data_IF_992896440421
#
_entry.id   IF_992896440421
#
_cell.length_a   1.000
_cell.length_b   1.000
_cell.length_c   1.000
_cell.angle_alpha   90.00
_cell.angle_beta   90.00
_cell.angle_gamma   90.00
#
_symmetry.space_group_name_H-M   'P 1'
#
loop_
_entity.id
_entity.type
_entity.pdbx_description
1 polymer ?
#
# COMPACT_ATOMS: atom_id res chain seq x y z
N UNK A 1 -17.41 -25.36 -1.35
CA UNK A 1 -16.67 -25.00 -0.50
C UNK A 1 -16.44 -23.61 -0.52
N UNK A 2 -16.71 -22.98 0.26
CA UNK A 2 -16.58 -21.96 0.82
C UNK A 2 -15.19 -21.26 0.92
N UNK A 3 -14.04 -20.88 -0.05
CA UNK A 3 -13.35 -19.67 -0.28
C UNK A 3 -13.59 -18.49 1.12
N UNK A 4 -12.90 -18.64 1.76
CA UNK A 4 -12.73 -17.33 2.69
C UNK A 4 -12.30 -16.12 2.14
N UNK A 5 -13.90 -15.47 2.32
CA UNK A 5 -13.38 -14.02 0.97
C UNK A 5 -12.58 -12.85 1.98
N UNK A 6 -12.16 -13.49 2.94
CA UNK A 6 -11.64 -12.05 3.65
C UNK A 6 -10.19 -12.13 3.17
N UNK A 7 -9.38 -10.56 3.18
CA UNK A 7 -8.33 -10.46 3.73
C UNK A 7 -7.60 -10.93 4.79
N UNK A 8 -7.42 -11.85 4.49
CA UNK A 8 -6.14 -12.76 5.95
C UNK A 8 -6.81 -12.73 7.52
N UNK A 9 -7.36 -13.74 7.74
CA UNK A 9 -7.64 -13.68 9.37
C UNK A 9 -6.07 -14.59 9.75
N UNK A 10 -5.12 -14.24 10.46
CA UNK A 10 -4.63 -14.34 11.44
C UNK A 10 -2.83 -14.97 10.91
N UNK A 11 -1.82 -13.89 11.48
CA UNK A 11 -1.06 -14.48 12.38
C UNK A 11 -0.20 -13.22 12.93
N UNK A 12 -0.04 -12.69 13.76
CA UNK A 12 1.06 -12.25 14.36
C UNK A 12 2.24 -10.97 13.34
N UNK A 13 1.69 -9.69 14.08
CA UNK A 13 3.05 -8.94 14.10
C UNK A 13 4.16 -9.19 13.86
N UNK A 14 5.34 -8.61 13.28
CA UNK A 14 6.70 -8.76 13.48
C UNK A 14 6.97 -7.07 12.98
N UNK A 15 6.90 -5.82 13.80
CA UNK A 15 8.12 -5.00 13.66
C UNK A 15 9.55 -5.47 13.55
N UNK A 16 9.80 -4.71 12.43
CA UNK A 16 10.99 -3.87 12.33
C UNK A 16 12.41 -4.73 12.91
N UNK A 17 13.05 -5.72 12.05
CA UNK A 17 14.70 -5.77 12.56
C UNK A 17 15.16 -5.05 11.79
N UNK A 18 15.23 -3.34 12.39
CA UNK A 18 16.12 -3.00 12.16
C UNK A 18 17.38 -3.17 12.90
N UNK A 19 18.70 -4.10 12.48
CA UNK A 19 19.53 -4.14 12.99
C UNK A 19 20.83 -3.27 13.61
N UNK A 20 20.50 -2.77 14.90
CA UNK A 20 21.34 -1.64 15.25
C UNK A 20 22.04 -2.34 16.87
N UNK A 21 23.62 -2.67 16.74
CA UNK A 21 24.67 -2.68 17.35
C UNK A 21 24.93 -1.71 18.69
N UNK A 22 24.47 -2.10 19.79
CA UNK A 22 25.08 -1.73 21.07
C UNK A 22 25.54 -2.26 21.93
N UNK A 23 26.44 -2.86 22.24
CA UNK A 23 27.10 -2.59 23.42
C UNK A 23 26.79 -2.18 24.82
N UNK A 24 27.15 -2.21 26.30
CA UNK A 24 27.29 -1.58 27.27
C UNK A 24 26.12 -1.77 28.41
N UNK A 25 25.65 -2.59 29.44
CA UNK A 25 26.04 -2.22 30.51
C UNK A 25 24.94 -1.98 31.81
N UNK A 26 24.64 -2.87 32.36
CA UNK A 26 24.49 -2.73 34.10
C UNK A 26 23.42 -2.08 34.57
N UNK A 27 23.04 -3.41 36.21
CA UNK A 27 22.84 -3.10 37.00
C UNK A 27 20.60 -2.75 37.24
N UNK A 28 19.89 -2.90 37.64
CA UNK A 28 20.56 -4.14 39.34
C UNK A 28 19.23 -4.03 39.45
N UNK A 29 18.22 -5.27 40.92
CA UNK A 29 16.90 -5.11 41.77
C UNK A 29 15.79 -5.67 41.08
N UNK A 30 15.02 -6.79 41.20
CA UNK A 30 15.12 -7.97 42.67
C UNK A 30 13.75 -8.24 42.82
N UNK A 31 14.56 -9.48 43.51
CA UNK A 31 13.38 -10.80 44.15
C UNK A 31 12.14 -11.11 43.46
N UNK A 32 11.30 -12.21 43.88
CA UNK A 32 11.21 -13.33 44.73
C UNK A 32 10.66 -14.65 44.19
N UNK A 33 11.71 -15.77 44.52
CA UNK A 33 11.50 -17.63 44.02
C UNK A 33 10.79 -17.69 45.16
N UNK A 34 10.89 -19.05 45.57
CA UNK A 34 10.93 -20.46 44.48
C UNK A 34 10.23 -21.75 44.22
N UNK A 35 10.23 -22.36 42.91
CA UNK A 35 10.51 -23.82 43.09
C UNK A 35 10.85 -24.79 42.09
N UNK A 36 12.13 -25.87 42.15
CA UNK A 36 12.00 -26.69 41.19
C UNK A 36 13.33 -26.98 41.56
N UNK A 37 14.17 -27.91 42.12
CA UNK A 37 15.42 -28.90 41.93
C UNK A 37 15.86 -29.37 41.29
N UNK A 38 17.14 -29.74 40.75
CA UNK A 38 17.47 -30.31 39.63
C UNK A 38 18.97 -29.98 39.18
N UNK A 39 19.79 -30.89 39.48
CA UNK A 39 21.43 -30.61 39.83
C UNK A 39 21.42 -31.34 38.59
N UNK A 40 22.67 -30.83 38.12
CA UNK A 40 23.72 -31.26 37.00
C UNK A 40 24.97 -31.15 36.56
N UNK A 41 25.61 -31.74 37.43
CA UNK A 41 27.34 -31.36 36.85
C UNK A 41 27.81 -31.72 35.63
N UNK A 42 28.46 -30.67 34.52
CA UNK A 42 29.24 -31.00 33.56
C UNK A 42 30.72 -30.14 32.82
N UNK A 43 31.49 -30.48 33.82
CA UNK A 43 32.72 -29.51 33.48
C UNK A 43 32.88 -30.05 32.07
N UNK A 44 33.72 -29.31 31.42
CA UNK A 44 34.39 -29.54 29.52
C UNK A 44 34.61 -28.64 28.74
N UNK A 45 36.16 -27.95 29.17
CA UNK A 45 36.87 -27.23 28.89
C UNK A 45 37.35 -28.07 27.44
N UNK A 46 37.36 -27.11 26.52
CA UNK A 46 39.03 -27.49 25.85
C UNK A 46 38.43 -26.67 24.14
N UNK A 47 39.27 -25.52 23.80
CA UNK A 47 39.88 -25.46 22.59
C UNK A 47 39.83 -23.95 22.32
N UNK A 48 41.12 -23.03 22.66
CA UNK A 48 41.40 -22.03 21.33
C UNK A 48 41.84 -22.93 20.05
N UNK A 49 41.75 -21.42 18.88
CA UNK A 49 41.98 -21.64 17.83
C UNK A 49 42.12 -20.31 17.16
N UNK A 50 43.07 -19.81 17.34
CA UNK A 50 44.08 -18.26 16.64
C UNK A 50 44.20 -19.17 14.77
N UNK A 51 43.80 -18.36 13.65
CA UNK A 51 44.09 -18.76 12.41
C UNK A 51 44.19 -16.99 11.60
N UNK A 52 45.32 -16.92 11.74
CA UNK A 52 45.77 -15.63 10.84
C UNK A 52 45.79 -15.87 9.47
N UNK A 53 45.15 -14.98 8.40
CA UNK A 53 45.51 -15.55 7.15
C UNK A 53 45.37 -14.35 6.11
N UNK A 54 46.39 -13.58 5.95
CA UNK A 54 46.91 -12.58 5.22
C UNK A 54 46.83 -12.72 3.88
N UNK A 55 46.93 -12.18 2.84
CA UNK A 55 47.49 -12.03 1.48
C UNK A 55 46.48 -11.70 0.36
N UNK A 56 46.22 -10.69 -0.46
CA UNK A 56 46.21 -10.40 -1.69
C UNK A 56 46.09 -8.98 -2.27
N UNK A 57 46.98 -8.01 -2.16
CA UNK A 57 46.84 -6.86 -2.96
C UNK A 57 46.76 -7.20 -4.36
N UNK A 58 45.93 -6.46 -5.58
CA UNK A 58 45.87 -6.50 -6.62
C UNK A 58 45.62 -5.09 -7.60
N UNK A 59 46.68 -4.44 -7.91
CA UNK A 59 46.68 -2.91 -8.45
C UNK A 59 46.95 -3.67 -9.94
N UNK A 60 46.06 -2.71 -10.37
CA UNK A 60 46.00 -2.63 -11.75
C UNK A 60 44.93 -1.32 -12.99
N UNK A 61 46.22 -0.03 -13.14
CA UNK A 61 46.20 0.77 -13.59
C UNK A 61 45.58 0.93 -15.25
N UNK A 62 44.65 2.32 -15.11
CA UNK A 62 44.83 2.89 -16.15
C UNK A 62 43.89 3.05 -17.68
N UNK A 63 43.21 3.84 -17.80
CA UNK A 63 42.26 3.82 -19.20
C UNK A 63 41.89 5.53 -19.38
N UNK A 64 42.53 6.67 -19.77
CA UNK A 64 42.11 7.99 -19.76
C UNK A 64 41.80 7.57 -21.49
N UNK A 65 40.95 8.52 -21.50
CA UNK A 65 40.45 8.47 -23.40
C UNK A 65 39.52 9.79 -23.34
N UNK A 66 40.38 10.74 -23.50
CA UNK A 66 39.48 12.03 -23.82
C UNK A 66 39.48 12.27 -25.84
N UNK A 67 38.84 12.81 -25.83
CA UNK A 67 38.26 13.31 -27.65
C UNK A 67 37.21 13.24 -28.45
N UNK A 68 36.32 13.98 -29.07
CA UNK A 68 36.57 15.31 -29.39
C UNK A 68 35.44 16.03 -29.77
N UNK A 69 35.23 17.02 -29.79
CA UNK A 69 34.05 17.73 -30.32
C UNK A 69 34.23 18.02 -31.82
N UNK A 70 32.27 17.85 -32.54
CA UNK A 70 32.43 17.96 -33.86
C UNK A 70 31.04 18.46 -34.29
N UNK A 71 31.07 19.49 -35.15
CA UNK A 71 29.98 20.49 -35.33
C UNK A 71 29.16 20.04 -37.11
N UNK A 72 27.86 20.17 -37.03
CA UNK A 72 27.42 21.12 -38.81
C UNK A 72 27.51 20.03 -39.74
N UNK A 73 26.33 19.59 -39.83
CA UNK A 73 25.52 20.72 -40.94
C UNK A 73 24.02 20.85 -41.44
N UNK A 74 23.55 21.96 -41.87
CA UNK A 74 22.39 22.28 -42.27
C UNK A 74 22.20 21.62 -43.53
N UNK A 75 20.87 21.02 -44.27
CA UNK A 75 20.41 21.05 -45.56
C UNK A 75 18.72 20.71 -45.49
N UNK A 76 18.51 21.49 -46.19
CA UNK A 76 17.23 22.27 -46.89
C UNK A 76 16.79 21.28 -47.51
N UNK A 77 15.54 20.38 -47.78
CA UNK A 77 15.01 20.01 -48.74
C UNK A 77 13.53 19.92 -48.80
N UNK A 78 13.02 21.08 -49.72
CA UNK A 78 12.09 21.32 -50.18
C UNK A 78 10.90 20.68 -50.87
N UNK A 79 9.90 19.95 -50.81
CA UNK A 79 8.89 19.01 -52.08
C UNK A 79 7.59 18.05 -51.44
N UNK A 80 6.57 19.28 -51.37
CA UNK A 80 5.52 19.27 -51.41
C UNK A 80 4.93 18.00 -51.88
N UNK A 81 4.04 17.42 -51.52
CA UNK A 81 2.95 17.00 -52.03
C UNK A 81 2.04 15.71 -51.99
N UNK A 82 0.72 15.87 -51.36
CA UNK A 82 0.01 14.76 -50.93
C UNK A 82 -0.60 14.62 -50.27
N UNK A 83 -1.71 15.22 -50.24
CA UNK A 83 -3.24 15.37 -49.60
C UNK A 83 -3.60 13.91 -49.10
N UNK A 84 -4.05 14.50 -47.58
CA UNK A 84 -4.57 13.44 -46.67
C UNK A 84 -5.32 13.77 -45.69
N UNK A 85 -6.90 14.39 -45.78
CA UNK A 85 -7.56 14.18 -44.77
C UNK A 85 -7.90 13.09 -44.06
N UNK A 86 -7.24 13.87 -42.56
CA UNK A 86 -7.53 13.23 -41.30
C UNK A 86 -7.19 13.49 -40.12
N UNK A 87 -8.12 14.96 -40.09
CA UNK A 87 -8.91 14.74 -38.42
C UNK A 87 -7.52 15.52 -37.47
N UNK A 88 -7.43 16.62 -37.24
CA UNK A 88 -6.59 17.23 -36.06
C UNK A 88 -7.56 17.86 -35.39
N UNK A 89 -7.52 17.08 -34.63
CA UNK A 89 -8.45 17.02 -32.95
C UNK A 89 -7.40 17.26 -31.41
N UNK A 90 -6.62 18.55 -31.66
CA UNK A 90 -5.98 18.55 -30.11
C UNK A 90 -5.20 18.23 -29.07
N UNK A 91 -4.01 18.05 -29.86
CA UNK A 91 -2.94 18.27 -28.48
C UNK A 91 -3.03 19.68 -27.68
N UNK A 92 -3.33 19.25 -26.38
CA UNK A 92 -3.72 20.15 -25.12
C UNK A 92 -2.90 20.64 -24.46
N UNK A 93 -1.81 21.57 -25.01
CA UNK A 93 -1.00 22.25 -24.46
C UNK A 93 -1.71 22.87 -23.02
N UNK A 94 -1.70 22.69 -22.22
CA UNK A 94 -2.00 23.19 -21.31
C UNK A 94 -2.76 24.93 -21.48
N UNK A 95 -3.70 25.30 -20.97
CA UNK A 95 -4.26 26.24 -20.16
C UNK A 95 -4.81 25.62 -18.86
N UNK A 96 -4.83 26.19 -17.32
CA UNK A 96 -4.81 25.61 -16.38
C UNK A 96 -6.46 26.28 -16.00
N UNK A 97 -6.96 25.59 -16.71
CA UNK A 97 -8.53 25.63 -16.59
C UNK A 97 -9.30 24.44 -15.81
N UNK A 98 -9.24 23.59 -14.73
CA UNK A 98 -9.29 22.40 -14.80
C UNK A 98 -11.00 23.22 -13.95
N UNK A 99 -12.36 22.47 -15.30
CA UNK A 99 -13.07 22.22 -14.52
C UNK A 99 -13.59 21.16 -13.38
N UNK A 100 -13.35 21.60 -12.47
CA UNK A 100 -13.35 20.79 -11.03
C UNK A 100 -14.43 19.44 -11.67
N UNK A 101 -14.24 18.15 -11.83
CA UNK A 101 -14.27 17.00 -12.29
C UNK A 101 -15.28 16.73 -10.76
N UNK A 102 -16.61 17.15 -10.50
CA UNK A 102 -17.18 16.85 -9.50
C UNK A 102 -17.15 15.13 -8.94
N UNK A 103 -16.49 15.07 -7.27
CA UNK A 103 -16.42 14.43 -7.09
C UNK A 103 -17.40 12.78 -7.61
N UNK A 104 -18.42 13.16 -7.36
CA UNK A 104 -19.22 11.95 -8.39
C UNK A 104 -19.02 11.84 -9.75
N UNK A 105 -19.02 12.99 -10.51
CA UNK A 105 -18.66 12.49 -12.26
C UNK A 105 -17.20 11.85 -12.07
N UNK A 106 -16.11 12.18 -11.37
CA UNK A 106 -15.06 11.42 -11.39
C UNK A 106 -15.25 9.68 -10.98
N UNK A 107 -16.12 9.39 -9.80
CA UNK A 107 -16.36 8.46 -9.17
C UNK A 107 -16.92 7.12 -10.54
N UNK A 108 -17.99 8.27 -10.76
CA UNK A 108 -18.69 7.37 -12.16
C UNK A 108 -17.99 6.80 -13.15
N UNK A 109 -16.90 7.94 -13.33
CA UNK A 109 -16.32 7.69 -14.87
C UNK A 109 -15.23 6.38 -14.58
N UNK A 110 -14.57 6.64 -13.33
CA UNK A 110 -13.05 5.38 -12.74
C UNK A 110 -13.60 4.03 -12.91
N UNK A 111 -14.82 4.05 -12.13
CA UNK A 111 -15.16 2.92 -12.00
C UNK A 111 -17.01 2.58 -12.93
N UNK A 112 -16.88 3.17 -13.94
CA UNK A 112 -17.59 2.88 -15.29
C UNK A 112 -17.38 1.18 -15.55
N UNK A 113 -16.54 0.49 -15.31
CA UNK A 113 -16.31 -1.00 -15.58
C UNK A 113 -15.02 -1.41 -14.19
N UNK A 114 -15.29 -2.48 -13.75
CA UNK A 114 -15.29 -2.86 -12.33
C UNK A 114 -15.28 -4.57 -12.53
N UNK A 115 -15.18 -4.89 -14.24
CA UNK A 115 -14.69 -5.87 -14.18
C UNK A 115 -13.05 -6.37 -14.02
N UNK A 116 -13.46 -8.13 -13.73
CA UNK A 116 -11.92 -8.43 -13.75
C UNK A 116 -11.36 -8.71 -14.81
N UNK A 117 -10.43 -9.06 -15.04
CA UNK A 117 -9.28 -9.78 -16.65
C UNK A 117 -9.24 -11.31 -16.81
N UNK A 118 -8.55 -11.08 -17.98
CA UNK A 118 -7.48 -12.58 -18.09
C UNK A 118 -6.31 -12.70 -17.34
N UNK A 119 -6.03 -13.75 -16.87
CA UNK A 119 -4.63 -14.05 -16.65
C UNK A 119 -4.30 -15.58 -17.60
N UNK A 120 -3.07 -15.10 -18.32
CA UNK A 120 -2.26 -16.43 -18.64
C UNK A 120 -1.15 -17.45 -18.31
N UNK A 121 -1.34 -17.22 -16.85
CA UNK A 121 -0.09 -17.92 -16.50
C UNK A 121 -1.19 -19.47 -16.35
N UNK A 122 -0.21 -20.56 -15.12
CA UNK A 122 -0.90 -21.51 -14.86
C UNK A 122 -0.13 -22.42 -13.63
N UNK A 123 -1.06 -22.60 -12.68
CA UNK A 123 -0.38 -23.31 -11.39
C UNK A 123 0.38 -24.82 -11.75
N UNK A 124 -0.32 -25.42 -12.29
CA UNK A 124 0.71 -26.66 -13.17
C UNK A 124 1.93 -25.85 -14.50
N UNK A 125 2.96 -26.41 -13.30
CA UNK A 125 4.51 -26.07 -14.13
C UNK A 125 4.42 -24.87 -13.63
N UNK A 126 3.50 -23.95 -12.49
CA UNK A 126 4.29 -22.86 -12.25
C UNK A 126 4.27 -21.43 -13.14
N UNK A 127 3.89 -21.63 -14.10
CA UNK A 127 3.74 -20.29 -14.84
C UNK A 127 3.28 -18.89 -14.57
N UNK A 128 4.09 -18.68 -14.16
CA UNK A 128 3.48 -17.05 -13.11
C UNK A 128 2.21 -15.95 -14.36
N UNK A 129 2.66 -16.32 -15.58
CA UNK A 129 2.10 -15.76 -16.87
C UNK A 129 2.29 -14.34 -16.50
N UNK A 130 1.22 -13.40 -17.22
CA UNK A 130 0.62 -12.28 -16.52
C UNK A 130 -0.96 -11.49 -16.58
N UNK A 131 -1.42 -10.87 -15.89
CA UNK A 131 -2.55 -10.32 -16.25
C UNK A 131 -2.60 -9.64 -17.18
N UNK A 132 -3.98 -9.35 -18.24
CA UNK A 132 -3.77 -8.31 -19.11
C UNK A 132 -3.88 -6.84 -18.63
N UNK A 133 -3.42 -6.21 -19.60
CA UNK A 133 -3.40 -4.74 -19.79
C UNK A 133 -4.31 -3.62 -19.26
N UNK A 134 -5.39 -4.09 -19.93
CA UNK A 134 -6.32 -3.53 -19.79
C UNK A 134 -7.17 -3.52 -18.25
N UNK A 135 -7.54 -5.03 -17.66
CA UNK A 135 -7.07 -5.35 -16.23
C UNK A 135 -6.22 -4.23 -15.40
N UNK A 136 -5.19 -4.36 -15.45
CA UNK A 136 -4.00 -4.02 -14.88
C UNK A 136 -4.35 -2.15 -14.97
N UNK A 137 -4.88 -1.40 -15.86
CA UNK A 137 -4.96 0.15 -15.83
C UNK A 137 -6.39 -0.45 -15.14
N UNK A 138 -7.34 -1.11 -15.15
CA UNK A 138 -8.53 -1.09 -14.08
C UNK A 138 -8.10 -0.88 -12.59
N UNK A 139 -7.54 -1.46 -11.94
CA UNK A 139 -7.06 -1.75 -10.71
C UNK A 139 -6.15 -0.50 -10.76
N UNK A 140 -5.29 0.19 -11.72
CA UNK A 140 -4.07 1.56 -11.61
C UNK A 140 -5.21 2.54 -11.21
N UNK A 141 -6.15 2.63 -11.95
CA UNK A 141 -7.26 3.76 -11.85
C UNK A 141 -7.73 4.07 -10.74
N UNK A 142 -8.51 2.34 -10.05
CA UNK A 142 -8.95 2.53 -8.51
C UNK A 142 -8.06 2.95 -8.01
N UNK A 143 -6.82 2.71 -7.93
CA UNK A 143 -5.70 2.80 -7.10
C UNK A 143 -5.55 4.25 -6.74
N UNK A 144 -5.57 4.91 -8.01
CA UNK A 144 -5.90 6.50 -7.83
C UNK A 144 -6.72 7.42 -7.77
N UNK A 145 -7.72 6.43 -8.32
CA UNK A 145 -9.25 7.28 -7.33
C UNK A 145 -9.22 7.18 -5.93
N UNK A 146 -8.65 6.57 -5.64
CA UNK A 146 -8.77 6.46 -3.62
C UNK A 146 -7.71 7.59 -3.50
N UNK A 147 -6.52 7.68 -3.97
CA UNK A 147 -5.73 8.36 -3.69
C UNK A 147 -5.85 9.65 -4.02
N UNK A 148 -6.60 9.62 -5.23
CA UNK A 148 -7.32 11.25 -5.63
C UNK A 148 -8.16 11.96 -4.88
N UNK A 149 -8.87 11.32 -4.24
CA UNK A 149 -9.69 11.47 -3.06
C UNK A 149 -9.25 11.91 -1.72
N UNK A 150 -8.08 11.13 -1.61
CA UNK A 150 -7.55 12.17 -0.33
C UNK A 150 -6.97 13.06 -0.34
N UNK A 151 -6.73 13.36 -1.53
CA UNK A 151 -5.67 14.66 -2.54
C UNK A 151 -4.36 13.92 -2.32
N UNK A 152 -4.14 13.07 -2.73
CA UNK A 152 -2.74 12.42 -3.09
C UNK A 152 -2.74 12.36 -4.79
N UNK A 153 -1.25 12.51 -4.53
CA UNK A 153 -0.40 12.21 -6.51
C UNK A 153 -0.83 11.00 -7.01
N UNK A 154 -1.25 10.74 -8.14
CA UNK A 154 -1.69 9.66 -8.79
C UNK A 154 -0.13 8.49 -9.02
N UNK A 155 -0.21 7.47 -8.79
CA UNK A 155 1.39 6.20 -9.50
C UNK A 155 0.76 6.07 -10.28
N UNK A 156 2.16 5.55 -10.76
CA UNK A 156 2.55 4.79 -12.07
C UNK A 156 2.86 3.21 -11.61
N UNK A 157 2.53 2.11 -12.65
CA UNK A 157 3.08 1.25 -12.62
C UNK A 157 4.67 1.09 -12.79
N UNK A 158 5.34 -0.09 -11.92
CA UNK A 158 6.54 -0.43 -12.78
C UNK A 158 6.83 -2.13 -13.28
N UNK A 159 7.27 -2.06 -14.36
CA UNK A 159 7.71 -3.21 -14.71
C UNK A 159 8.19 -4.36 -14.47
N UNK A 160 9.28 -4.50 -13.32
CA UNK A 160 9.81 -5.31 -12.37
C UNK A 160 9.03 -5.27 -11.21
N UNK A 161 8.30 -4.63 -10.18
CA UNK A 161 7.55 -4.19 -9.51
C UNK A 161 6.44 -5.91 -9.67
N UNK A 162 5.35 -4.80 -11.32
CA UNK A 162 4.13 -6.09 -11.73
C UNK A 162 5.09 -7.73 -11.88
N UNK A 163 6.01 -7.51 -12.30
CA UNK A 163 6.35 -9.00 -12.32
C UNK A 163 6.71 -9.85 -10.79
N UNK A 164 6.94 -8.89 -10.00
CA UNK A 164 7.36 -9.50 -8.94
C UNK A 164 5.92 -9.99 -8.19
N UNK A 165 4.88 -9.18 -8.26
CA UNK A 165 3.59 -8.67 -7.98
C UNK A 165 2.77 -9.82 -8.59
N UNK A 166 2.98 -10.61 -9.83
CA UNK A 166 2.32 -11.67 -10.45
C UNK A 166 3.23 -12.39 -9.83
N UNK A 167 4.16 -13.19 -9.44
CA UNK A 167 4.59 -14.40 -8.94
C UNK A 167 4.43 -14.41 -7.52
N UNK A 168 4.09 -13.38 -6.65
CA UNK A 168 3.03 -13.45 -5.59
C UNK A 168 1.79 -13.84 -6.02
N UNK A 169 1.28 -13.57 -6.42
CA UNK A 169 -0.06 -13.77 -6.72
C UNK A 169 -0.53 -15.61 -7.11
N UNK A 170 1.00 -16.12 -8.17
CA UNK A 170 0.54 -17.39 -8.48
C UNK A 170 0.82 -18.06 -6.83
N UNK A 171 1.92 -17.91 -6.29
CA UNK A 171 2.24 -18.44 -5.28
C UNK A 171 0.66 -18.76 -4.56
N UNK A 172 -0.08 -17.37 -3.99
CA UNK A 172 -0.74 -17.89 -3.24
C UNK A 172 -2.15 -18.51 -3.79
N UNK A 173 -2.11 -18.21 -5.30
CA UNK A 173 -2.73 -19.05 -6.19
C UNK A 173 -2.83 -20.50 -5.89
N UNK A 174 -1.48 -21.05 -5.87
CA UNK A 174 -0.96 -22.33 -6.07
C UNK A 174 -1.22 -22.94 -4.39
N UNK A 175 -1.09 -22.32 -3.75
CA UNK A 175 -1.28 -22.72 -2.04
C UNK A 175 -2.64 -22.80 -1.29
N UNK A 176 -3.95 -21.72 -1.99
CA UNK A 176 -4.41 -21.08 -1.57
C UNK A 176 -4.50 -20.51 -0.14
N UNK A 177 -3.44 -20.06 0.00
CA UNK A 177 -3.47 -19.00 1.22
C UNK A 177 -2.94 -17.67 1.37
N UNK A 178 -2.58 -16.98 1.77
CA UNK A 178 -1.77 -15.72 1.83
C UNK A 178 -0.92 -15.62 2.63
N UNK A 179 0.37 -15.26 2.46
CA UNK A 179 1.40 -15.07 3.67
C UNK A 179 2.54 -13.80 2.83
N UNK A 180 2.67 -13.11 4.26
CA UNK A 180 3.62 -11.92 3.63
C UNK A 180 5.21 -12.47 3.49
N UNK A 181 5.20 -13.81 4.28
CA UNK A 181 6.34 -14.89 4.39
C UNK A 181 6.55 -15.80 4.12
N UNK A 182 6.32 -16.34 2.44
CA UNK A 182 5.75 -17.78 1.58
C UNK A 182 7.12 -18.59 2.41
N UNK A 183 6.65 -19.34 3.07
CA UNK A 183 7.77 -20.75 2.88
C UNK A 183 8.31 -21.51 2.16
N UNK A 184 9.45 -21.35 2.08
CA UNK A 184 10.16 -22.02 0.61
C UNK A 184 9.54 -23.25 0.20
N UNK A 185 8.93 -24.22 0.85
CA UNK A 185 8.41 -25.66 0.14
C UNK A 185 7.10 -25.17 -0.01
N UNK A 186 6.14 -24.13 -0.51
CA UNK A 186 5.29 -23.80 -1.22
C UNK A 186 5.09 -24.15 -2.46
N UNK A 187 4.08 -24.68 -3.16
CA UNK A 187 3.75 -24.83 -4.58
C UNK A 187 4.27 -23.38 -5.06
N UNK A 188 4.92 -23.73 -6.12
CA UNK A 188 5.83 -22.56 -7.05
C UNK A 188 6.07 -21.75 -6.69
N UNK A 189 7.31 -21.60 -5.15
CA UNK A 189 7.76 -20.87 -4.57
C UNK A 189 8.77 -20.30 -5.44
N UNK A 190 8.98 -18.95 -5.52
CA UNK A 190 10.44 -18.66 -5.85
C UNK A 190 10.84 -16.90 -5.66
N UNK A 191 11.66 -16.88 -5.49
CA UNK A 191 12.56 -15.88 -4.91
C UNK A 191 12.05 -14.27 -5.08
N UNK A 192 11.55 -13.62 -6.44
CA UNK A 192 10.84 -12.91 -6.63
C UNK A 192 9.54 -12.64 -6.44
N UNK A 193 9.04 -13.90 -6.42
CA UNK A 193 7.17 -13.64 -5.69
C UNK A 193 7.05 -13.73 -4.12
N UNK A 194 8.25 -14.20 -3.64
CA UNK A 194 8.55 -14.28 -2.06
C UNK A 194 8.97 -12.68 -1.69
N UNK A 195 9.58 -12.00 -2.36
CA UNK A 195 10.00 -10.68 -2.27
C UNK A 195 8.88 -9.77 -2.62
N UNK A 196 7.90 -10.27 -3.69
CA UNK A 196 6.52 -9.41 -3.78
C UNK A 196 5.69 -9.85 -2.62
N UNK A 197 5.35 -11.12 -2.09
CA UNK A 197 4.70 -11.15 -1.00
C UNK A 197 4.64 -10.51 -0.14
N UNK A 198 5.97 -10.02 0.27
CA UNK A 198 6.28 -9.17 1.43
C UNK A 198 6.75 -7.93 1.29
N UNK A 199 6.33 -7.73 0.25
CA UNK A 199 6.52 -5.85 0.03
C UNK A 199 4.98 -5.48 -0.64
N UNK A 200 4.08 -6.12 -0.28
CA UNK A 200 2.71 -6.22 -1.15
C UNK A 200 1.57 -5.83 -0.47
N UNK A 201 0.49 -5.53 -0.52
CA UNK A 201 -0.95 -6.05 -0.47
C UNK A 201 -1.24 -7.23 -0.82
N UNK A 202 -1.88 -7.59 -0.41
CA UNK A 202 -1.52 -8.98 -0.87
C UNK A 202 -3.44 -9.70 -0.64
N UNK A 203 -4.35 -10.16 -1.34
CA UNK A 203 -5.50 -10.43 -1.12
C UNK A 203 -6.07 -11.76 -1.86
N UNK A 204 -6.95 -12.60 -1.24
CA UNK A 204 -7.50 -13.84 -1.50
C UNK A 204 -9.00 -13.32 -2.61
N UNK A 205 -8.86 -12.49 -3.50
CA UNK A 205 -9.13 -11.75 -4.56
C UNK A 205 -8.57 -11.09 -6.15
N UNK A 206 -9.62 -11.15 -6.98
CA UNK A 206 -8.46 -10.81 -7.97
C UNK A 206 -8.53 -9.15 -8.21
N UNK A 207 -7.35 -8.83 -8.88
CA UNK A 207 -7.16 -7.39 -8.49
C UNK A 207 -7.98 -6.13 -8.96
N UNK A 208 -9.03 -6.29 -9.09
CA UNK A 208 -10.12 -4.89 -9.07
C UNK A 208 -10.69 -4.96 -7.78
N UNK A 209 -11.61 -6.40 -7.49
CA UNK A 209 -12.10 -6.05 -6.46
C UNK A 209 -11.24 -6.25 -4.77
N UNK A 210 -9.88 -7.23 -5.37
CA UNK A 210 -9.00 -6.25 -4.11
C UNK A 210 -8.60 -4.97 -3.71
N UNK A 211 -8.64 -3.94 -4.24
CA UNK A 211 -8.15 -2.36 -4.40
C UNK A 211 -9.38 -2.21 -3.49
N UNK A 212 -10.87 -2.44 -3.45
CA UNK A 212 -11.78 -1.73 -2.69
C UNK A 212 -11.60 -2.64 -0.84
N UNK A 213 -11.63 -4.08 -1.66
CA UNK A 213 -10.95 -4.86 -0.20
C UNK A 213 -9.98 -4.19 0.96
N UNK A 214 -8.44 -3.72 0.42
CA UNK A 214 -7.61 -3.15 0.83
C UNK A 214 -8.05 -1.81 1.63
N UNK A 215 -8.88 -0.79 0.65
CA UNK A 215 -9.16 0.13 1.31
C UNK A 215 -10.11 0.36 2.55
N UNK A 216 -11.48 -0.92 2.51
CA UNK A 216 -12.14 -1.29 3.49
C UNK A 216 -11.25 -1.71 4.42
N UNK A 217 -10.32 -2.99 4.13
CA UNK A 217 -9.20 -3.15 5.26
C UNK A 217 -9.93 -4.44 6.37
N UNK A 218 -10.62 -4.91 6.26
CA UNK A 218 -11.10 -6.04 7.10
C UNK A 218 -10.33 -7.15 7.23
N UNK A 219 -10.71 -7.72 8.70
CA UNK A 219 -9.37 -8.12 9.73
C UNK A 219 -8.08 -7.92 10.13
N UNK A 220 -7.74 -6.23 9.80
CA UNK A 220 -6.71 -5.80 10.09
C UNK A 220 -6.95 -4.47 11.12
N UNK A 221 -8.15 -4.85 11.94
CA UNK A 221 -8.15 -3.87 13.20
C UNK A 221 -6.90 -2.71 13.85
N UNK A 222 -5.96 -3.78 14.11
CA UNK A 222 -4.83 -3.18 14.71
C UNK A 222 -3.94 -2.49 13.84
N UNK A 223 -3.68 -2.36 12.58
CA UNK A 223 -3.03 -1.58 12.02
C UNK A 223 -3.63 -0.89 10.62
N UNK A 224 -4.80 -1.81 9.85
CA UNK A 224 -4.90 -0.90 8.71
C UNK A 224 -3.98 -0.70 7.72
N UNK A 225 -3.49 -1.10 7.46
CA UNK A 225 -2.23 -1.41 6.93
C UNK A 225 -2.01 -1.15 5.22
N UNK A 226 -3.19 -2.07 4.80
CA UNK A 226 -3.50 -2.24 3.90
C UNK A 226 -3.74 -0.69 2.53
N UNK A 227 -4.35 0.07 3.58
CA UNK A 227 -5.78 0.99 2.96
C UNK A 227 -4.38 2.59 3.28
N UNK A 228 -3.57 2.24 4.33
CA UNK A 228 -2.72 3.16 4.89
C UNK A 228 -1.17 3.08 3.76
N UNK A 229 -0.86 2.34 3.36
CA UNK A 229 -0.25 1.86 2.14
C UNK A 229 -0.34 2.44 0.83
N UNK A 230 -1.88 2.20 0.44
CA UNK A 230 -2.31 3.33 -0.61
C UNK A 230 -2.41 4.73 -0.53
N UNK A 231 -2.41 5.02 0.54
CA UNK A 231 -2.54 6.13 1.26
C UNK A 231 -1.44 7.31 1.54
N UNK A 232 -0.30 6.47 1.43
CA UNK A 232 1.24 6.70 1.74
C UNK A 232 1.76 8.31 1.19
N UNK A 233 1.97 8.68 2.00
CA UNK A 233 3.04 10.22 1.09
C UNK A 233 4.16 9.44 -0.01
N UNK A 234 4.91 8.15 0.48
CA UNK A 234 5.86 7.38 -0.20
C UNK A 234 5.41 6.67 -1.10
N UNK A 235 3.78 5.98 -1.63
CA UNK A 235 3.49 5.04 -2.63
C UNK A 235 4.09 6.14 -3.68
N UNK A 236 4.49 4.53 -4.63
CA UNK A 236 4.86 4.78 -6.25
C UNK A 236 6.12 4.96 -6.37
N UNK A 237 6.61 4.26 -8.13
CA UNK A 237 5.46 3.60 -8.50
C UNK A 237 5.26 2.39 -8.06
N UNK A 238 3.78 1.92 -8.28
CA UNK A 238 2.96 0.64 -7.39
C UNK A 238 3.77 -0.62 -8.73
N UNK A 239 3.45 -1.90 -8.11
CA UNK A 239 3.39 -3.06 -9.39
C UNK A 239 2.15 -3.75 -8.86
N UNK A 240 1.52 -4.11 -9.65
CA UNK A 240 -0.10 -5.21 -9.78
C UNK A 240 0.31 -6.62 -10.53
N UNK A 241 -0.18 -7.60 -9.52
CA UNK A 241 -0.29 -8.96 -10.29
C UNK A 241 -1.49 -9.05 -9.53
N UNK A 242 -2.06 -10.43 -10.73
CA UNK A 242 -3.14 -10.79 -10.35
C UNK A 242 -3.53 -12.50 -11.06
N UNK A 243 -3.70 -13.06 -10.31
CA UNK A 243 -4.63 -14.97 -10.78
C UNK A 243 -6.19 -14.16 -11.03
N UNK A 244 -6.92 -15.35 -11.05
CA UNK A 244 -8.58 -15.32 -10.97
C UNK A 244 -8.89 -15.05 -9.78
N UNK A 245 -8.10 -15.21 -8.33
CA UNK A 245 -8.95 -15.69 -7.01
C UNK A 245 -7.38 -14.80 -6.35
N UNK A 246 -6.54 -14.49 -6.77
CA UNK A 246 -5.44 -13.93 -5.86
C UNK A 246 -4.47 -12.54 -6.49
N UNK A 247 -4.79 -11.76 -5.42
CA UNK A 247 -3.95 -10.30 -6.31
C UNK A 247 -2.73 -10.32 -5.01
N UNK A 248 -1.80 -9.57 -5.92
CA UNK A 248 -0.28 -8.43 -4.76
C UNK A 248 -0.56 -7.44 -5.70
N UNK A 249 -0.41 -6.33 -4.73
CA UNK A 249 -0.13 -4.91 -4.83
C UNK A 249 1.08 -4.06 -4.32
N UNK A 250 2.17 -4.26 -4.90
CA UNK A 250 3.35 -3.70 -4.65
C UNK A 250 3.30 -2.68 -3.92
N UNK A 251 3.64 -2.04 -2.56
CA UNK A 251 3.50 -0.76 -1.49
C UNK A 251 4.69 -0.85 -0.99
N UNK A 252 5.69 -0.88 -0.89
CA UNK A 252 6.83 -0.69 -0.48
C UNK A 252 8.12 -0.77 -1.29
N UNK A 253 8.63 0.80 -0.36
CA UNK A 253 10.28 0.94 -1.21
C UNK A 253 9.87 2.60 -2.12
N UNK A 254 8.50 2.49 -2.46
CA UNK A 254 8.16 3.74 -3.41
C UNK A 254 9.17 4.97 -3.15
N UNK A 255 9.22 6.31 -3.53
CA UNK A 255 9.91 7.51 -3.74
C UNK A 255 8.31 8.21 -4.18
N UNK A 256 7.85 7.97 -3.95
CA UNK A 256 6.35 8.97 -3.95
C UNK A 256 7.13 10.19 -2.62
N UNK A 257 6.43 11.22 -2.86
CA UNK A 257 6.22 12.14 -1.57
C UNK A 257 5.01 13.42 -2.17
N UNK A 258 3.83 12.91 -1.63
CA UNK A 258 2.46 13.68 -1.70
C UNK A 258 2.97 15.15 -0.73
N UNK A 259 4.00 14.93 0.39
CA UNK A 259 4.10 16.52 1.39
C UNK A 259 2.75 16.42 2.39
N UNK A 260 1.87 15.42 2.12
CA UNK A 260 1.15 15.64 3.11
C UNK A 260 1.02 15.45 4.75
N UNK A 261 1.31 16.34 5.67
CA UNK A 261 1.36 16.23 7.44
C UNK A 261 0.60 15.13 7.60
N UNK A 262 -0.57 15.15 6.96
CA UNK A 262 -1.31 13.82 7.53
C UNK A 262 -2.52 13.41 6.29
N UNK A 263 -3.19 12.52 6.46
CA UNK A 263 -4.34 11.88 5.51
C UNK A 263 -5.33 11.27 6.26
N UNK A 264 -6.46 11.44 5.90
CA UNK A 264 -7.38 10.57 6.53
C UNK A 264 -8.57 10.41 5.57
N UNK A 265 -9.08 8.66 5.97
CA UNK A 265 -10.24 8.35 5.27
C UNK A 265 -11.32 8.19 6.00
N UNK A 266 -12.56 8.98 5.46
CA UNK A 266 -13.16 9.73 4.65
C UNK A 266 -11.80 10.94 4.68
N UNK A 267 -11.58 11.77 3.43
CA UNK A 267 -10.84 12.61 3.70
C UNK A 267 -11.72 14.11 3.66
N UNK A 268 -10.92 15.07 3.97
CA UNK A 268 -11.59 16.44 3.63
C UNK A 268 -12.55 16.91 2.14
N UNK A 269 -13.95 17.33 2.51
CA UNK A 269 -14.64 17.55 1.43
C UNK A 269 -15.75 16.19 1.06
N UNK A 270 -16.33 16.39 -0.16
CA UNK A 270 -17.23 15.28 -0.41
C UNK A 270 -16.62 13.96 -0.58
N UNK A 271 -17.54 13.21 -0.10
CA UNK A 271 -16.72 11.39 0.14
C UNK A 271 -18.21 11.05 -0.89
N UNK A 272 -17.95 9.84 -2.06
CA UNK A 272 -18.91 8.92 -2.49
C UNK A 272 -19.51 8.17 -1.08
N UNK A 273 -20.67 7.94 -1.26
CA UNK A 273 -21.25 6.89 0.03
C UNK A 273 -20.94 5.34 -0.50
N UNK A 274 -20.74 5.15 -1.64
CA UNK A 274 -20.34 4.22 -2.32
C UNK A 274 -19.08 3.54 -1.53
N UNK A 275 -18.10 4.64 -1.38
CA UNK A 275 -16.51 4.19 -1.13
C UNK A 275 -16.90 3.68 0.66
N UNK A 276 -17.73 4.57 1.19
CA UNK A 276 -17.91 4.16 2.73
C UNK A 276 -18.45 2.61 2.53
N UNK A 277 -18.88 1.62 1.89
CA UNK A 277 -19.42 0.35 1.59
C UNK A 277 -19.22 -0.17 0.32
N UNK A 278 -17.79 -0.17 -0.33
CA UNK A 278 -18.00 -0.57 -2.16
C UNK A 278 -18.09 -2.05 -2.05
N UNK A 279 -18.39 -3.08 -1.02
CA UNK A 279 -17.87 -4.26 -1.12
C UNK A 279 -19.76 -5.13 -1.04
N UNK A 280 -19.77 -5.55 -1.66
CA UNK A 280 -21.37 -5.94 -1.26
C UNK A 280 -21.64 -7.07 -0.17
N UNK A 281 -20.74 -7.11 1.03
CA UNK A 281 -20.49 -7.67 2.20
C UNK A 281 -20.04 -6.83 2.78
N UNK A 282 -20.28 -7.09 4.41
CA UNK A 282 -20.11 -6.20 5.38
C UNK A 282 -20.63 -4.62 5.20
N UNK A 283 -20.23 -4.05 6.06
CA UNK A 283 -20.92 -2.61 6.67
C UNK A 283 -19.85 -1.69 6.57
N UNK A 284 -18.76 -1.89 5.07
CA UNK A 284 -17.35 -1.27 4.94
C UNK A 284 -16.98 -0.60 5.90
N UNK A 285 -16.83 0.93 6.28
CA UNK A 285 -16.45 1.82 7.12
C UNK A 285 -17.12 1.92 8.59
N UNK A 286 -18.44 1.40 8.28
CA UNK A 286 -18.73 1.80 9.44
C UNK A 286 -18.42 0.40 10.52
N UNK A 287 -17.99 -0.88 9.99
CA UNK A 287 -17.06 -1.86 10.85
C UNK A 287 -15.69 -1.82 10.62
N UNK A 288 -14.95 -1.35 9.60
CA UNK A 288 -13.17 -1.11 10.12
C UNK A 288 -12.78 0.38 10.29
N UNK A 289 -14.55 1.26 10.53
CA UNK A 289 -14.09 2.80 10.72
C UNK A 289 -13.27 3.58 10.00
N UNK A 290 -13.45 5.24 10.07
CA UNK A 290 -12.66 5.98 9.22
C UNK A 290 -10.96 6.00 9.85
N UNK A 291 -9.94 6.37 9.02
CA UNK A 291 -8.48 6.18 9.58
C UNK A 291 -8.02 7.87 9.48
N UNK A 292 -6.88 8.31 10.51
CA UNK A 292 -6.48 9.31 9.86
C UNK A 292 -4.82 8.59 10.11
N UNK A 293 -3.73 8.89 9.32
CA UNK A 293 -2.59 8.93 9.29
C UNK A 293 -1.40 9.62 9.22
N UNK A 294 -0.11 9.92 9.68
CA UNK A 294 0.95 10.89 9.87
C UNK A 294 2.00 10.52 9.70
N UNK A 295 3.07 11.28 9.06
CA UNK A 295 4.40 11.07 9.38
C UNK A 295 5.22 11.82 9.79
N UNK A 296 4.27 12.51 10.47
CA UNK A 296 5.37 14.02 11.13
C UNK A 296 4.68 14.16 12.79
N UNK A 297 3.04 14.14 12.32
CA UNK A 297 2.30 13.41 13.96
C UNK A 297 2.24 12.95 14.44
N UNK A 298 2.95 12.50 15.68
CA UNK A 298 2.10 11.67 16.34
C UNK A 298 0.98 11.33 17.65
N UNK A 299 -0.36 10.70 16.67
CA UNK A 299 -1.13 10.53 16.85
C UNK A 299 -1.64 9.70 18.12
N UNK A 300 -0.66 9.07 19.21
CA UNK A 300 -0.83 8.43 20.19
C UNK A 300 -0.77 9.04 21.20
N UNK A 301 -2.43 8.24 21.51
CA UNK A 301 -3.74 9.18 22.79
C UNK A 301 -4.14 10.41 22.18
N UNK A 302 -4.17 10.23 20.87
CA UNK A 302 -5.59 11.67 20.13
C UNK A 302 -6.77 11.06 20.53
N UNK A 303 -7.42 12.56 20.96
CA UNK A 303 -9.02 12.13 20.90
C UNK A 303 -9.46 13.03 19.99
N UNK A 304 -10.51 12.33 19.46
CA UNK A 304 -11.46 12.42 18.27
C UNK A 304 -13.01 12.93 18.76
N UNK A 305 -13.39 13.99 18.48
CA UNK A 305 -14.58 14.28 18.49
C UNK A 305 -15.69 14.23 16.63
N UNK A 306 -16.49 13.70 16.84
CA UNK A 306 -16.92 13.92 15.02
C UNK A 306 -18.50 14.34 15.68
N UNK A 307 -19.17 15.90 14.93
CA UNK A 307 -20.92 16.20 15.32
C UNK A 307 -20.69 16.18 13.45
N UNK A 308 -22.37 16.22 13.69
CA UNK A 308 -23.53 16.40 12.42
C UNK A 308 -24.54 17.27 13.23
N UNK A 309 -24.71 18.53 12.43
CA UNK A 309 -25.44 19.33 12.98
C UNK A 309 -25.53 19.76 14.67
N UNK A 310 -24.30 19.98 15.04
CA UNK A 310 -24.36 20.23 16.19
C UNK A 310 -24.74 18.98 17.14
N UNK A 311 -24.71 18.07 17.18
CA UNK A 311 -24.54 16.77 17.52
C UNK A 311 -23.84 16.25 17.43
N UNK A 312 -23.31 15.11 18.76
CA UNK A 312 -22.13 14.33 18.84
C UNK A 312 -22.81 12.92 18.50
N UNK A 313 -21.27 12.16 17.68
CA UNK A 313 -21.54 10.95 17.57
C UNK A 313 -20.86 10.28 17.55
N UNK A 314 -20.80 9.81 18.65
CA UNK A 314 -19.43 8.83 19.90
C UNK A 314 -19.26 8.10 18.45
N UNK A 315 -17.67 7.79 18.79
CA UNK A 315 -16.64 7.19 18.26
C UNK A 315 -16.01 6.46 19.19
N UNK A 316 -14.96 4.81 18.70
CA UNK A 316 -13.91 4.43 19.09
C UNK A 316 -12.65 4.97 18.76
N UNK A 317 -11.61 5.61 19.27
CA UNK A 317 -10.45 5.86 19.06
C UNK A 317 -9.77 4.29 19.37
N UNK A 318 -9.06 4.29 18.24
CA UNK A 318 -7.93 2.90 18.53
C UNK A 318 -6.43 3.18 17.95
N UNK A 319 -5.35 3.17 18.71
CA UNK A 319 -3.91 3.57 18.03
C UNK A 319 -3.27 2.57 17.36
N UNK A 320 -3.11 2.86 16.17
CA UNK A 320 -2.78 1.71 14.82
C UNK A 320 -1.08 1.42 15.31
N UNK A 321 -0.90 0.39 15.21
CA UNK A 321 0.77 0.20 14.41
C UNK A 321 1.14 1.06 14.24
N UNK A 322 2.62 1.54 14.39
CA UNK A 322 3.28 2.64 13.33
C UNK A 322 4.20 1.37 12.32
N UNK A 323 4.86 1.83 11.20
CA UNK A 323 5.17 1.78 9.79
C UNK A 323 4.41 1.13 8.63
N UNK A 324 3.41 1.08 8.64
CA UNK A 324 2.23 0.86 7.77
C UNK A 324 1.82 2.22 6.67
N UNK A 325 2.91 2.41 6.16
CA UNK A 325 2.41 3.10 4.73
C UNK A 325 2.69 4.86 5.63
N UNK A 326 3.02 4.97 6.67
CA UNK A 326 3.25 6.03 7.53
C UNK A 326 3.37 5.97 9.05
N UNK A 327 4.19 6.39 10.05
CA UNK A 327 4.81 6.23 11.32
C UNK A 327 3.69 6.37 12.49
N UNK A 328 2.71 7.09 12.45
CA UNK A 328 2.03 6.82 13.14
C UNK A 328 0.12 7.25 12.13
N UNK A 329 -0.62 6.35 13.03
CA UNK A 329 -2.05 6.16 12.63
C UNK A 329 -3.01 6.00 13.50
N UNK A 330 -4.02 6.67 13.68
CA UNK A 330 -5.49 5.80 14.52
C UNK A 330 -6.60 5.46 13.75
N UNK A 331 -7.53 4.28 14.26
CA UNK A 331 -8.92 4.22 13.44
C UNK A 331 -9.75 4.95 14.56
N UNK A 332 -10.84 5.43 13.88
CA UNK A 332 -11.89 6.10 14.03
C UNK A 332 -13.35 5.57 13.79
N UNK A 333 -13.70 4.70 14.92
CA UNK A 333 -15.15 3.76 14.83
C UNK A 333 -16.35 4.18 14.57
N UNK A 334 -17.47 4.75 14.07
CA UNK A 334 -18.84 4.76 14.67
C UNK A 334 -18.87 4.14 15.51
N UNK A 335 -19.78 4.33 16.69
CA UNK A 335 -20.28 3.79 17.85
C UNK A 335 -21.40 4.23 17.59
N UNK A 336 -22.68 3.13 17.15
CA UNK A 336 -24.18 3.27 16.92
C UNK A 336 -24.71 4.36 16.34
N UNK A 337 -23.93 4.48 15.07
CA UNK A 337 -24.56 4.90 14.18
C UNK A 337 -23.80 4.66 12.89
N UNK A 338 -24.22 5.33 11.60
CA UNK A 338 -23.48 4.83 10.36
C UNK A 338 -23.63 6.31 9.18
N UNK A 339 -22.55 6.59 8.79
CA UNK A 339 -22.53 7.81 7.88
C UNK A 339 -23.66 7.68 6.77
N UNK A 340 -24.68 9.07 6.71
CA UNK A 340 -25.30 9.22 5.92
C UNK A 340 -25.17 10.36 4.63
N UNK A 341 -26.13 9.95 3.23
CA UNK A 341 -25.57 10.99 2.33
C UNK A 341 -27.00 12.00 2.69
N UNK A 342 -25.80 13.57 2.16
CA UNK A 342 -26.16 14.73 2.50
C UNK A 342 -25.60 15.19 3.70
N UNK A 343 -25.31 14.25 4.65
CA UNK A 343 -24.69 14.80 6.25
C UNK A 343 -23.26 14.83 6.03
N UNK A 344 -23.34 16.49 6.66
CA UNK A 344 -21.53 16.95 6.78
C UNK A 344 -21.14 16.26 8.11
N UNK A 345 -20.08 15.96 8.35
CA UNK A 345 -19.26 15.42 9.88
C UNK A 345 -18.26 16.19 9.85
N UNK A 346 -18.36 17.01 10.48
CA UNK A 346 -17.22 17.88 11.23
C UNK A 346 -16.35 16.72 12.29
N UNK A 347 -15.37 16.75 11.77
CA UNK A 347 -14.14 16.16 12.82
C UNK A 347 -13.15 17.20 13.52
N UNK A 348 -12.99 16.57 14.94
CA UNK A 348 -12.32 17.51 15.50
C UNK A 348 -11.17 16.20 15.76
N UNK A 349 -9.84 16.65 16.09
CA UNK A 349 -8.49 15.60 16.59
C UNK A 349 -7.86 17.02 17.26
N UNK A 350 -7.76 16.31 18.57
CA UNK A 350 -6.99 16.82 19.68
C UNK A 350 -6.48 15.99 20.15
N UNK A 351 -5.73 16.55 21.60
CA UNK A 351 -4.56 15.89 21.66
C UNK A 351 -3.23 15.00 21.23
N UNK A 352 -2.66 16.30 20.05
CA UNK A 352 -1.43 15.73 19.17
C UNK A 352 -1.04 16.98 18.86
N UNK A 353 -0.04 17.05 18.25
CA UNK A 353 1.23 18.12 18.25
C UNK A 353 0.32 19.43 17.42
N UNK A 354 -0.35 19.24 16.86
CA UNK A 354 -1.33 20.38 16.15
C UNK A 354 -2.40 20.00 15.97
N UNK A 355 -3.82 20.43 16.33
CA UNK A 355 -5.07 19.98 16.02
C UNK A 355 -5.35 20.33 14.80
N UNK A 356 -6.13 18.80 14.30
CA UNK A 356 -6.57 18.98 13.28
C UNK A 356 -8.13 19.02 13.19
N UNK A 357 -9.10 19.46 12.36
CA UNK A 357 -9.92 19.74 12.24
C UNK A 357 -10.44 20.14 10.34
N UNK A 358 -11.89 19.00 10.24
CA UNK A 358 -12.26 19.06 8.83
C UNK A 358 -13.85 18.16 8.85
N UNK A 359 -14.21 18.58 7.47
CA UNK A 359 -15.45 18.25 7.41
C UNK A 359 -15.47 17.31 6.21
N UNK A 360 -16.11 16.67 6.39
CA UNK A 360 -16.37 15.21 5.18
C UNK A 360 -17.99 15.25 5.03
N UNK A 361 -18.36 15.31 3.74
CA UNK A 361 -20.08 15.90 3.10
C UNK A 361 -19.67 14.78 2.77
N UNK A 362 -20.76 13.47 2.89
CA UNK A 362 -21.29 12.34 2.44
C UNK A 362 -22.35 12.29 1.23
N UNK A 363 -21.86 12.50 -0.35
CA UNK A 363 -22.45 12.65 -1.12
C UNK A 363 -22.74 10.95 -1.85
N UNK A 364 -24.38 11.04 -2.78
CA UNK A 364 -24.77 10.38 -3.45
C UNK A 364 -24.14 10.30 -5.05
N UNK A 365 -23.41 9.05 -5.14
CA UNK A 365 -22.58 9.26 -6.65
C UNK A 365 -23.20 7.84 -7.95
N UNK A 366 -24.93 7.59 -7.27
CA UNK A 366 -25.14 7.04 -8.33
C UNK A 366 -25.04 5.27 -7.53
#
# INVERSE_FOLDING_TARGET
>A
MAASLGCYQGIDDFGDTLATDATSGGTADGNTNPSGDGDGDGDGDSGDGDGDGDSGDGDGDTGDGDGDSGDGDSGDGDGDTGDGDGDSGDGDTGDGDGDPQGVCERWSADRANLSEGNWNGAVNGCSAGDMDAPWRDRSLTQINLYRWLADLPPVTTSADRNTKAQACALMMQANNALSHTPPMNWSCWSGPGSEGAGSSNIAGTAAVTAVDLYMIDYGNASTLGHRRWILSNSLGPTGIGSTDGYSCMWTVGGNGNAGKQWTAWPPPGEFPSEAVNPLWWGDGLNESGWSLQSDELNLGGAAVSITTSGQDRPVTVVNLAGGYGSSSAISIIPNGWTAQVGATYHVEVSGVGVPISYDVEIVDCG
#
